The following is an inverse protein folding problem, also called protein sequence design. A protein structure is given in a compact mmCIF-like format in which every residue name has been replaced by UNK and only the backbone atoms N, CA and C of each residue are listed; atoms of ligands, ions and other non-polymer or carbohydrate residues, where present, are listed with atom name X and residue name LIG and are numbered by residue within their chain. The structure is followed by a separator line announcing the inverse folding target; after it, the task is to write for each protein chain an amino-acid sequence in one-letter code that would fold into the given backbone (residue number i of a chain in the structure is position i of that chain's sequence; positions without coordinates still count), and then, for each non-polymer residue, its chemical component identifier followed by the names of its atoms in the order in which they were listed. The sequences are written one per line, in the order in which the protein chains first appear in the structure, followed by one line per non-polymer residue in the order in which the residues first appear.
data_IF_785943202958
#
_entry.id   IF_785943202958
#
_cell.length_a   1.000
_cell.length_b   1.000
_cell.length_c   1.000
_cell.angle_alpha   90.00
_cell.angle_beta   90.00
_cell.angle_gamma   90.00
#
_symmetry.space_group_name_H-M   'P 1'
#
loop_
_entity.id
_entity.type
_entity.pdbx_description
1 polymer ?
2 non-polymer ?
3 water ?
#
# COMPACT_ATOMS: atom_id res chain seq x y z
N UNK A 12 -23.97 -8.17 -0.23
CA UNK A 12 -23.80 -9.17 -1.28
C UNK A 12 -22.75 -10.20 -0.90
N UNK A 13 -23.19 -11.41 -0.59
CA UNK A 13 -22.31 -12.52 -0.26
C UNK A 13 -22.66 -13.71 -1.13
N UNK A 14 -21.65 -14.52 -1.43
CA UNK A 14 -21.85 -15.67 -2.31
C UNK A 14 -21.73 -15.36 -3.78
N UNK A 15 -21.03 -14.29 -4.16
CA UNK A 15 -20.85 -13.92 -5.55
C UNK A 15 -19.39 -13.57 -5.79
N UNK A 16 -18.82 -14.13 -6.86
CA UNK A 16 -17.45 -13.82 -7.27
C UNK A 16 -17.52 -12.99 -8.55
N UNK A 17 -17.37 -11.67 -8.40
CA UNK A 17 -17.44 -10.75 -9.53
C UNK A 17 -16.04 -10.43 -10.04
N UNK A 18 -15.38 -11.47 -10.55
CA UNK A 18 -14.02 -11.34 -11.06
C UNK A 18 -14.02 -10.99 -12.54
N UNK A 20 -15.80 -8.80 -14.13
CA UNK A 20 -17.08 -8.47 -14.72
C UNK A 20 -17.99 -9.66 -14.95
N UNK A 21 -17.52 -10.83 -14.52
CA UNK A 21 -18.26 -12.08 -14.66
C UNK A 21 -18.61 -12.57 -13.25
N UNK A 22 -19.86 -12.36 -12.84
CA UNK A 22 -20.30 -12.76 -11.51
C UNK A 22 -20.70 -14.23 -11.51
N UNK A 23 -20.13 -14.99 -10.57
CA UNK A 23 -20.41 -16.40 -10.42
C UNK A 23 -21.03 -16.64 -9.05
N UNK A 24 -22.21 -17.25 -9.02
CA UNK A 24 -22.84 -17.65 -7.77
C UNK A 24 -22.09 -18.86 -7.21
N UNK A 25 -21.18 -18.60 -6.27
CA UNK A 25 -20.29 -19.64 -5.75
C UNK A 25 -20.26 -19.61 -4.23
N UNK A 26 -19.75 -20.68 -3.66
CA UNK A 26 -19.54 -20.83 -2.22
C UNK A 26 -18.05 -20.96 -1.94
N UNK A 27 -17.72 -21.15 -0.66
CA UNK A 27 -16.32 -21.30 -0.28
C UNK A 27 -15.76 -22.63 -0.78
N UNK A 28 -16.62 -23.63 -0.96
CA UNK A 28 -16.17 -24.94 -1.42
C UNK A 28 -15.78 -24.95 -2.90
N UNK A 29 -16.11 -23.90 -3.65
CA UNK A 29 -15.72 -23.79 -5.05
C UNK A 29 -14.31 -23.25 -5.23
N UNK A 30 -13.56 -23.09 -4.14
CA UNK A 30 -12.21 -22.56 -4.18
C UNK A 30 -11.24 -23.60 -3.63
N UNK A 31 -10.11 -23.79 -4.32
CA UNK A 31 -9.08 -24.71 -3.89
C UNK A 31 -7.96 -23.92 -3.19
N UNK A 32 -7.60 -24.36 -1.98
CA UNK A 32 -6.61 -23.66 -1.19
C UNK A 32 -5.21 -24.03 -1.67
N UNK A 33 -4.47 -23.04 -2.18
CA UNK A 33 -3.14 -23.25 -2.71
C UNK A 33 -2.05 -22.83 -1.73
N UNK A 34 -2.39 -22.55 -0.49
CA UNK A 34 -1.43 -22.15 0.51
C UNK A 34 -1.63 -20.70 0.95
N UNK A 35 -0.97 -20.38 2.07
CA UNK A 35 -1.07 -19.04 2.65
C UNK A 35 -0.02 -18.11 2.04
N UNK A 36 -0.41 -16.86 1.85
CA UNK A 36 0.49 -15.83 1.35
C UNK A 36 0.90 -14.92 2.51
N UNK A 37 2.20 -14.69 2.65
CA UNK A 37 2.68 -13.81 3.70
C UNK A 37 2.38 -14.37 5.09
N UNK A 38 2.21 -13.45 6.04
CA UNK A 38 1.94 -13.83 7.42
C UNK A 38 1.45 -12.62 8.20
N UNK A 39 0.43 -12.83 9.02
CA UNK A 39 0.00 -11.80 9.97
C UNK A 39 -0.60 -10.59 9.29
N UNK A 40 -0.16 -9.42 9.75
CA UNK A 40 -0.65 -8.11 9.29
C UNK A 40 -2.15 -8.05 9.54
N UNK A 41 -2.99 -7.79 8.53
CA UNK A 41 -4.42 -7.62 8.78
C UNK A 41 -5.06 -8.94 9.18
N UNK A 42 -5.00 -9.94 8.31
CA UNK A 42 -5.60 -11.24 8.58
C UNK A 42 -4.89 -12.32 7.79
N UNK A 43 -5.33 -13.55 8.00
CA UNK A 43 -4.78 -14.70 7.27
C UNK A 43 -5.27 -14.67 5.83
N UNK A 44 -4.35 -14.56 4.88
CA UNK A 44 -4.67 -14.46 3.47
C UNK A 44 -4.23 -15.75 2.78
N UNK A 45 -5.19 -16.45 2.17
CA UNK A 45 -4.91 -17.65 1.41
C UNK A 45 -4.84 -17.34 -0.07
N UNK A 46 -4.03 -18.11 -0.78
CA UNK A 46 -4.04 -18.11 -2.24
C UNK A 46 -4.97 -19.24 -2.69
N UNK A 47 -6.07 -18.88 -3.34
CA UNK A 47 -7.08 -19.85 -3.70
C UNK A 47 -7.37 -19.79 -5.19
N UNK A 48 -7.83 -20.91 -5.73
CA UNK A 48 -8.12 -21.07 -7.15
C UNK A 48 -9.60 -21.38 -7.32
N UNK A 49 -10.26 -20.61 -8.18
CA UNK A 49 -11.66 -20.85 -8.48
C UNK A 49 -11.76 -22.08 -9.37
N UNK A 50 -12.34 -23.17 -8.83
CA UNK A 50 -12.38 -24.42 -9.58
C UNK A 50 -13.25 -24.31 -10.83
N UNK A 51 -14.23 -23.40 -10.83
CA UNK A 51 -15.11 -23.29 -11.99
C UNK A 51 -14.37 -22.74 -13.20
N UNK A 52 -13.55 -21.71 -13.00
CA UNK A 52 -12.87 -21.04 -14.10
C UNK A 52 -11.36 -21.28 -14.14
N UNK A 53 -10.74 -21.62 -13.01
CA UNK A 53 -9.30 -21.75 -12.93
C UNK A 53 -8.58 -20.50 -12.49
N UNK A 54 -9.29 -19.39 -12.29
CA UNK A 54 -8.66 -18.16 -11.85
C UNK A 54 -8.15 -18.29 -10.42
N UNK A 55 -7.04 -17.61 -10.13
CA UNK A 55 -6.40 -17.63 -8.82
C UNK A 55 -6.58 -16.26 -8.18
N UNK A 56 -7.12 -16.25 -6.97
CA UNK A 56 -7.40 -15.02 -6.23
C UNK A 56 -6.80 -15.13 -4.83
N UNK A 57 -6.82 -14.01 -4.12
CA UNK A 57 -6.43 -13.96 -2.72
C UNK A 57 -7.69 -13.93 -1.86
N UNK A 58 -7.68 -14.69 -0.77
CA UNK A 58 -8.84 -14.83 0.10
C UNK A 58 -8.43 -14.56 1.54
N UNK A 59 -9.05 -13.54 2.14
CA UNK A 59 -8.91 -13.28 3.57
C UNK A 59 -9.91 -14.11 4.36
N UNK A 60 -9.44 -14.73 5.44
CA UNK A 60 -10.30 -15.51 6.31
C UNK A 60 -10.38 -14.83 7.67
N UNK A 61 -11.60 -14.42 8.05
CA UNK A 61 -11.87 -13.86 9.36
C UNK A 61 -12.65 -14.89 10.16
N UNK A 62 -12.01 -15.46 11.18
CA UNK A 62 -12.68 -16.43 12.03
C UNK A 62 -13.61 -15.73 13.01
N UNK A 63 -14.82 -16.25 13.14
CA UNK A 63 -15.78 -15.69 14.10
C UNK A 63 -15.22 -15.72 15.52
N UNK A 64 -14.39 -16.72 15.83
CA UNK A 64 -13.77 -16.85 17.14
C UNK A 64 -12.45 -16.10 17.27
N UNK A 65 -12.05 -15.36 16.24
CA UNK A 65 -10.78 -14.68 16.25
C UNK A 65 -10.75 -13.51 17.22
N UNK A 66 -9.59 -12.84 17.25
CA UNK A 66 -9.40 -11.67 18.10
C UNK A 66 -10.38 -10.58 17.72
N UNK A 67 -11.08 -10.05 18.73
CA UNK A 67 -12.05 -8.99 18.48
C UNK A 67 -11.38 -7.73 17.95
N UNK A 68 -10.13 -7.48 18.32
CA UNK A 68 -9.42 -6.32 17.82
C UNK A 68 -8.94 -6.53 16.38
N UNK A 69 -8.51 -7.75 16.05
CA UNK A 69 -8.10 -8.03 14.68
C UNK A 69 -9.31 -8.06 13.75
N UNK A 70 -10.42 -8.64 14.21
CA UNK A 70 -11.64 -8.65 13.41
C UNK A 70 -12.20 -7.24 13.21
N UNK A 71 -11.99 -6.35 14.18
CA UNK A 71 -12.45 -4.98 14.03
C UNK A 71 -11.70 -4.27 12.90
N UNK A 72 -10.41 -4.57 12.74
CA UNK A 72 -9.64 -3.97 11.66
C UNK A 72 -9.95 -4.61 10.32
N UNK A 73 -10.22 -5.92 10.31
CA UNK A 73 -10.58 -6.59 9.06
C UNK A 73 -11.89 -6.06 8.51
N UNK A 74 -12.88 -5.85 9.38
CA UNK A 74 -14.15 -5.30 8.94
C UNK A 74 -14.01 -3.86 8.49
N UNK A 75 -13.14 -3.08 9.15
CA UNK A 75 -12.92 -1.70 8.72
C UNK A 75 -12.19 -1.65 7.38
N UNK A 76 -11.22 -2.54 7.18
CA UNK A 76 -10.55 -2.61 5.89
C UNK A 76 -11.53 -2.96 4.77
N UNK A 77 -12.34 -3.99 4.99
CA UNK A 77 -13.33 -4.39 4.00
C UNK A 77 -14.32 -3.27 3.71
N UNK A 78 -14.70 -2.52 4.74
CA UNK A 78 -15.61 -1.39 4.53
C UNK A 78 -15.00 -0.37 3.58
N UNK A 79 -13.70 -0.10 3.72
CA UNK A 79 -13.04 0.86 2.83
C UNK A 79 -12.88 0.26 1.44
N UNK A 80 -12.52 -1.03 1.37
CA UNK A 80 -12.29 -1.67 0.07
C UNK A 80 -13.57 -1.71 -0.74
N UNK A 81 -14.69 -2.01 -0.10
CA UNK A 81 -15.97 -2.02 -0.82
C UNK A 81 -16.37 -0.63 -1.27
N UNK A 82 -16.05 0.41 -0.49
CA UNK A 82 -16.37 1.77 -0.87
C UNK A 82 -15.51 2.28 -2.02
N UNK A 83 -14.39 1.61 -2.30
CA UNK A 83 -13.41 2.06 -3.28
C UNK A 83 -13.41 1.19 -4.54
N UNK A 84 -14.60 0.75 -4.96
CA UNK A 84 -14.70 -0.12 -6.13
C UNK A 84 -14.38 0.59 -7.43
N UNK A 85 -14.16 1.90 -7.41
CA UNK A 85 -13.86 2.66 -8.62
C UNK A 85 -12.51 3.37 -8.54
N UNK A 86 -11.66 3.00 -7.57
CA UNK A 86 -10.33 3.58 -7.49
C UNK A 86 -9.33 2.62 -8.09
N UNK A 87 -8.64 2.99 -9.18
CA UNK A 87 -7.71 2.05 -9.82
C UNK A 87 -6.48 1.73 -8.98
N UNK A 88 -6.22 2.47 -7.90
CA UNK A 88 -5.02 2.31 -7.10
C UNK A 88 -5.32 1.73 -5.73
N UNK A 89 -6.41 0.97 -5.62
CA UNK A 89 -6.79 0.28 -4.38
C UNK A 89 -7.20 -1.13 -4.77
N UNK A 90 -6.72 -2.13 -4.02
CA UNK A 90 -7.03 -3.52 -4.32
C UNK A 90 -8.53 -3.74 -4.25
N UNK A 91 -9.09 -4.37 -5.27
CA UNK A 91 -10.53 -4.57 -5.37
C UNK A 91 -10.95 -5.85 -4.67
N UNK A 92 -12.16 -5.82 -4.10
CA UNK A 92 -12.77 -7.00 -3.52
C UNK A 92 -13.67 -7.66 -4.58
N UNK A 93 -13.50 -8.97 -4.74
CA UNK A 93 -14.29 -9.69 -5.73
C UNK A 93 -15.55 -10.32 -5.16
N UNK A 94 -15.76 -10.24 -3.86
CA UNK A 94 -16.93 -10.84 -3.25
C UNK A 94 -16.61 -11.33 -1.85
N UNK A 95 -17.65 -11.87 -1.21
CA UNK A 95 -17.54 -12.34 0.17
C UNK A 95 -18.33 -13.63 0.32
N UNK A 96 -17.89 -14.47 1.25
CA UNK A 96 -18.59 -15.69 1.61
C UNK A 96 -18.74 -15.72 3.12
N UNK A 97 -19.97 -15.66 3.61
CA UNK A 97 -20.25 -15.66 5.04
C UNK A 97 -20.79 -17.04 5.41
N UNK A 98 -20.06 -17.74 6.27
CA UNK A 98 -20.51 -19.00 6.83
C UNK A 98 -20.81 -18.82 8.31
N UNK A 99 -21.28 -19.91 8.94
CA UNK A 99 -21.58 -19.86 10.36
C UNK A 99 -20.35 -19.75 11.23
N UNK A 100 -19.15 -19.95 10.66
CA UNK A 100 -17.92 -19.98 11.42
C UNK A 100 -16.89 -18.96 10.96
N UNK A 101 -16.92 -18.55 9.69
CA UNK A 101 -15.87 -17.73 9.12
C UNK A 101 -16.47 -16.72 8.16
N UNK A 102 -15.67 -15.71 7.82
CA UNK A 102 -15.97 -14.78 6.74
C UNK A 102 -14.80 -14.80 5.78
N UNK A 103 -15.08 -15.08 4.50
CA UNK A 103 -14.06 -15.18 3.47
C UNK A 103 -14.18 -13.99 2.54
N UNK A 104 -13.12 -13.20 2.44
CA UNK A 104 -13.09 -11.99 1.64
C UNK A 104 -12.21 -12.26 0.42
N UNK A 105 -12.84 -12.29 -0.75
CA UNK A 105 -12.11 -12.53 -2.00
C UNK A 105 -11.51 -11.22 -2.49
N UNK A 106 -10.18 -11.15 -2.49
CA UNK A 106 -9.44 -9.99 -2.97
C UNK A 106 -8.70 -10.36 -4.25
N UNK A 107 -8.41 -9.35 -5.08
CA UNK A 107 -7.64 -9.59 -6.29
C UNK A 107 -6.22 -9.98 -5.93
N UNK A 108 -5.63 -10.86 -6.72
CA UNK A 108 -4.30 -11.38 -6.45
C UNK A 108 -3.24 -10.42 -6.94
N UNK A 109 -2.44 -9.89 -6.03
CA UNK A 109 -1.29 -9.08 -6.37
C UNK A 109 -0.01 -9.90 -6.21
N UNK A 110 1.06 -9.43 -6.85
CA UNK A 110 2.33 -10.13 -6.78
C UNK A 110 2.93 -10.11 -5.39
N UNK A 111 3.37 -8.92 -4.95
CA UNK A 111 4.00 -8.78 -3.65
C UNK A 111 4.02 -7.31 -3.27
N UNK A 112 4.49 -7.04 -2.06
CA UNK A 112 4.59 -5.67 -1.58
C UNK A 112 5.94 -5.07 -1.94
N UNK A 113 6.03 -3.75 -1.79
CA UNK A 113 7.27 -3.05 -2.10
C UNK A 113 8.41 -3.44 -1.16
N UNK A 114 8.06 -3.83 0.08
CA UNK A 114 9.09 -4.27 1.01
C UNK A 114 9.79 -5.53 0.52
N UNK A 115 9.02 -6.50 0.05
CA UNK A 115 9.62 -7.73 -0.48
C UNK A 115 10.34 -7.47 -1.80
N UNK A 116 9.86 -6.51 -2.59
CA UNK A 116 10.61 -6.11 -3.78
C UNK A 116 11.96 -5.52 -3.39
N UNK A 117 12.00 -4.74 -2.31
CA UNK A 117 13.25 -4.16 -1.85
C UNK A 117 14.23 -5.23 -1.38
N UNK A 118 13.74 -6.26 -0.69
CA UNK A 118 14.61 -7.32 -0.20
C UNK A 118 15.11 -8.19 -1.35
N UNK A 119 14.25 -8.49 -2.32
CA UNK A 119 14.70 -9.28 -3.47
C UNK A 119 15.59 -8.47 -4.39
N UNK A 120 15.37 -7.15 -4.47
CA UNK A 120 16.25 -6.31 -5.27
C UNK A 120 17.64 -6.19 -4.64
N UNK A 121 17.72 -6.25 -3.31
CA UNK A 121 18.98 -6.16 -2.60
C UNK A 121 19.70 -4.86 -2.94
N UNK A 122 18.90 -3.82 -3.18
CA UNK A 122 19.42 -2.52 -3.52
C UNK A 122 18.34 -1.50 -3.82
N UNK A 123 18.77 -0.34 -4.29
CA UNK A 123 17.82 0.73 -4.63
C UNK A 123 16.86 0.30 -5.74
N UNK A 124 15.63 0.80 -5.65
CA UNK A 124 14.63 0.61 -6.69
C UNK A 124 14.70 1.82 -7.62
N UNK A 125 14.74 1.61 -8.94
CA UNK A 125 14.93 2.74 -9.86
C UNK A 125 13.87 3.81 -9.71
N UNK A 126 14.26 5.04 -10.07
CA UNK A 126 13.34 6.18 -9.91
C UNK A 126 12.10 6.02 -10.78
N UNK A 127 12.26 5.45 -11.98
CA UNK A 127 11.13 5.33 -12.89
C UNK A 127 10.06 4.39 -12.32
N UNK A 128 10.46 3.42 -11.51
CA UNK A 128 9.48 2.57 -10.84
C UNK A 128 8.84 3.31 -9.67
N UNK A 129 9.64 4.07 -8.92
CA UNK A 129 9.08 4.87 -7.82
C UNK A 129 8.21 6.01 -8.31
N UNK A 130 8.42 6.47 -9.56
CA UNK A 130 7.56 7.51 -10.09
C UNK A 130 6.15 7.02 -10.35
N UNK A 131 6.03 5.87 -11.02
CA UNK A 131 4.71 5.26 -11.22
C UNK A 131 4.08 4.87 -9.89
N UNK A 132 4.90 4.53 -8.90
CA UNK A 132 4.36 4.19 -7.58
C UNK A 132 3.86 5.42 -6.86
N UNK A 133 4.60 6.52 -6.94
CA UNK A 133 4.19 7.75 -6.27
C UNK A 133 2.86 8.27 -6.81
N UNK A 134 2.67 8.22 -8.12
CA UNK A 134 1.40 8.66 -8.71
C UNK A 134 0.26 7.80 -8.22
N UNK A 135 0.48 6.50 -8.12
CA UNK A 135 -0.60 5.59 -7.69
C UNK A 135 -0.97 5.81 -6.23
N UNK A 136 0.02 5.97 -5.36
CA UNK A 136 -0.26 6.07 -3.93
C UNK A 136 -0.88 7.42 -3.59
N UNK A 137 -0.41 8.50 -4.23
CA UNK A 137 -0.96 9.83 -3.97
C UNK A 137 -2.43 9.88 -4.37
N UNK A 138 -2.74 9.42 -5.59
CA UNK A 138 -4.12 9.39 -6.03
C UNK A 138 -4.98 8.47 -5.17
N UNK A 139 -4.37 7.41 -4.62
CA UNK A 139 -5.10 6.54 -3.70
C UNK A 139 -5.44 7.28 -2.41
N UNK A 140 -4.46 7.99 -1.84
CA UNK A 140 -4.71 8.74 -0.62
C UNK A 140 -5.65 9.92 -0.88
N UNK A 141 -5.51 10.57 -2.04
CA UNK A 141 -6.41 11.66 -2.38
C UNK A 141 -7.82 11.16 -2.61
N UNK A 142 -7.97 9.95 -3.17
CA UNK A 142 -9.29 9.35 -3.34
C UNK A 142 -9.94 9.06 -2.00
N UNK A 143 -9.16 8.53 -1.04
CA UNK A 143 -9.71 8.21 0.27
C UNK A 143 -10.11 9.46 1.03
N UNK A 144 -9.39 10.57 0.84
CA UNK A 144 -9.73 11.81 1.53
C UNK A 144 -10.95 12.46 0.89
N UNK A 145 -10.96 12.54 -0.44
CA UNK A 145 -12.00 13.31 -1.13
C UNK A 145 -13.35 12.58 -1.11
N UNK A 146 -13.40 11.41 -1.73
CA UNK A 146 -14.66 10.71 -1.93
C UNK A 146 -15.14 9.97 -0.69
N UNK A 147 -14.34 9.86 0.37
CA UNK A 147 -14.73 9.11 1.55
C UNK A 147 -14.30 9.71 2.87
N UNK A 148 -13.45 10.75 2.88
CA UNK A 148 -13.00 11.31 4.14
C UNK A 148 -12.17 10.36 4.96
N UNK A 149 -11.47 9.43 4.33
CA UNK A 149 -10.67 8.42 5.01
C UNK A 149 -9.21 8.84 4.98
N UNK A 150 -8.54 8.74 6.12
CA UNK A 150 -7.10 8.96 6.23
C UNK A 150 -6.45 7.62 6.52
N UNK A 151 -5.38 7.31 5.77
CA UNK A 151 -4.83 5.96 5.81
C UNK A 151 -4.13 5.68 7.14
N UNK A 152 -3.29 6.60 7.59
CA UNK A 152 -2.60 6.55 8.89
C UNK A 152 -1.55 5.45 8.99
N UNK A 153 -1.17 4.82 7.87
CA UNK A 153 -0.16 3.78 7.90
C UNK A 153 0.38 3.46 6.50
N UNK A 154 1.02 4.43 5.84
CA UNK A 154 1.56 4.23 4.51
C UNK A 154 3.00 3.74 4.64
N UNK A 155 3.27 2.54 4.14
CA UNK A 155 4.58 1.91 4.27
C UNK A 155 4.80 1.03 3.05
N UNK A 156 6.06 0.66 2.76
CA UNK A 156 6.31 -0.23 1.61
C UNK A 156 5.57 -1.55 1.69
N UNK A 157 5.25 -2.03 2.90
CA UNK A 157 4.49 -3.27 3.02
C UNK A 157 3.05 -3.11 2.58
N UNK A 158 2.54 -1.88 2.52
CA UNK A 158 1.17 -1.61 2.09
C UNK A 158 1.08 -1.23 0.62
N UNK A 159 2.18 -1.27 -0.11
CA UNK A 159 2.21 -0.93 -1.53
C UNK A 159 2.40 -2.22 -2.30
N UNK A 160 1.34 -2.70 -2.95
CA UNK A 160 1.36 -3.96 -3.66
C UNK A 160 1.59 -3.74 -5.15
N UNK A 161 2.37 -4.62 -5.76
CA UNK A 161 2.56 -4.68 -7.20
C UNK A 161 2.15 -6.06 -7.70
N UNK A 162 1.91 -6.15 -9.01
CA UNK A 162 1.48 -7.41 -9.61
C UNK A 162 2.26 -7.64 -10.91
N UNK A 163 1.96 -8.78 -11.54
CA UNK A 163 2.67 -9.17 -12.75
C UNK A 163 2.37 -8.24 -13.92
N UNK A 164 1.24 -7.53 -13.90
CA UNK A 164 0.87 -6.63 -14.98
C UNK A 164 1.41 -5.22 -14.79
N UNK A 165 2.07 -4.94 -13.67
CA UNK A 165 2.62 -3.62 -13.42
C UNK A 165 1.70 -2.68 -12.66
N UNK A 166 0.60 -3.17 -12.10
CA UNK A 166 -0.29 -2.33 -11.32
C UNK A 166 0.26 -2.09 -9.93
N UNK A 167 -0.07 -0.93 -9.37
CA UNK A 167 0.40 -0.51 -8.05
C UNK A 167 -0.80 0.01 -7.27
N UNK A 168 -1.08 -0.60 -6.13
CA UNK A 168 -2.27 -0.28 -5.34
C UNK A 168 -1.96 -0.37 -3.85
N UNK A 169 -2.72 0.38 -3.06
CA UNK A 169 -2.72 0.24 -1.60
C UNK A 169 -3.62 -0.92 -1.20
N UNK A 170 -3.39 -1.43 0.01
CA UNK A 170 -4.09 -2.65 0.39
C UNK A 170 -4.74 -2.60 1.78
N UNK A 171 -3.99 -2.15 2.78
CA UNK A 171 -4.40 -2.29 4.18
C UNK A 171 -4.99 -0.98 4.67
N UNK A 172 -6.29 -0.99 5.00
CA UNK A 172 -6.97 0.15 5.59
C UNK A 172 -7.59 -0.23 6.93
N UNK A 173 -7.03 -1.22 7.61
CA UNK A 173 -7.62 -1.74 8.83
C UNK A 173 -7.55 -0.79 10.02
N UNK A 174 -6.60 0.15 10.00
CA UNK A 174 -6.44 1.10 11.09
C UNK A 174 -6.74 2.53 10.63
N UNK A 175 -7.32 2.68 9.43
CA UNK A 175 -7.67 3.99 8.91
C UNK A 175 -8.81 4.61 9.73
N UNK A 176 -9.07 5.88 9.48
CA UNK A 176 -10.13 6.58 10.17
C UNK A 176 -10.58 7.81 9.41
N UNK A 177 -11.35 8.65 10.10
CA UNK A 177 -11.87 9.87 9.51
C UNK A 177 -11.34 11.10 10.24
N UNK A 190 5.40 1.64 10.95
CA UNK A 190 4.21 2.17 11.62
C UNK A 190 4.55 3.48 12.33
N UNK A 191 5.15 3.37 13.52
CA UNK A 191 5.61 4.56 14.22
C UNK A 191 6.84 5.18 13.57
N UNK A 192 7.54 4.44 12.72
CA UNK A 192 8.74 4.96 12.07
C UNK A 192 8.41 5.76 10.82
N UNK A 193 7.20 5.61 10.28
CA UNK A 193 6.72 6.43 9.18
C UNK A 193 5.73 7.50 9.65
N UNK A 194 5.67 7.74 10.96
CA UNK A 194 4.67 8.64 11.51
C UNK A 194 5.08 10.09 11.35
N UNK A 195 4.11 10.94 11.01
CA UNK A 195 4.38 12.35 10.77
C UNK A 195 4.71 13.07 12.07
N UNK A 196 5.45 14.19 11.99
CA UNK A 196 5.76 14.94 13.22
C UNK A 196 4.53 15.44 13.95
N UNK A 197 3.51 15.91 13.22
CA UNK A 197 2.30 16.40 13.88
C UNK A 197 1.48 15.28 14.49
N UNK A 198 1.67 14.03 14.04
CA UNK A 198 1.01 12.91 14.70
C UNK A 198 1.67 12.58 16.02
N UNK A 199 2.99 12.72 16.10
CA UNK A 199 3.69 12.50 17.36
C UNK A 199 3.43 13.65 18.32
N UNK A 200 3.48 14.88 17.82
CA UNK A 200 3.27 16.09 18.64
C UNK A 200 2.28 16.99 17.91
N UNK A 201 0.97 16.88 18.24
CA UNK A 201 -0.09 17.69 17.64
C UNK A 201 0.10 19.18 17.87
N UNK A 212 -2.71 15.87 6.46
CA UNK A 212 -1.66 15.60 5.49
C UNK A 212 -0.54 14.77 6.10
N UNK A 213 -0.88 13.97 7.12
CA UNK A 213 0.11 13.13 7.77
C UNK A 213 0.45 11.88 6.97
N UNK A 214 -0.42 11.47 6.05
CA UNK A 214 -0.15 10.30 5.24
C UNK A 214 0.95 10.53 4.22
N UNK A 215 1.24 11.78 3.86
CA UNK A 215 2.25 12.05 2.85
C UNK A 215 3.66 12.14 3.45
N UNK A 216 3.78 12.32 4.76
CA UNK A 216 5.08 12.16 5.39
C UNK A 216 5.52 10.70 5.37
N UNK A 217 4.57 9.78 5.61
CA UNK A 217 4.88 8.36 5.53
C UNK A 217 5.28 7.96 4.11
N UNK A 218 4.68 8.61 3.11
CA UNK A 218 5.05 8.32 1.73
C UNK A 218 6.47 8.77 1.42
N UNK A 219 6.87 9.92 1.97
CA UNK A 219 8.22 10.40 1.73
C UNK A 219 9.27 9.51 2.37
N UNK A 220 9.01 9.05 3.60
CA UNK A 220 9.92 8.12 4.25
C UNK A 220 10.02 6.81 3.46
N UNK A 221 8.87 6.34 2.95
CA UNK A 221 8.88 5.12 2.13
C UNK A 221 9.66 5.33 0.85
N UNK A 222 9.56 6.52 0.25
CA UNK A 222 10.28 6.78 -1.00
C UNK A 222 11.78 6.81 -0.78
N UNK A 223 12.24 7.48 0.29
CA UNK A 223 13.67 7.53 0.58
C UNK A 223 14.19 6.12 0.87
N UNK A 224 13.40 5.32 1.58
CA UNK A 224 13.82 3.95 1.89
C UNK A 224 13.97 3.12 0.63
N UNK A 225 12.98 3.19 -0.26
CA UNK A 225 13.03 2.38 -1.47
C UNK A 225 14.02 2.93 -2.49
N UNK A 226 14.24 4.25 -2.50
CA UNK A 226 15.17 4.84 -3.46
C UNK A 226 16.62 4.55 -3.10
N UNK A 227 16.91 4.28 -1.82
CA UNK A 227 18.26 4.01 -1.38
C UNK A 227 18.46 2.57 -0.94
N UNK A 228 17.39 1.80 -0.77
CA UNK A 228 17.49 0.47 -0.19
C UNK A 228 17.76 0.43 1.29
N UNK A 229 17.93 1.58 1.93
CA UNK A 229 18.24 1.68 3.35
C UNK A 229 17.13 2.46 4.05
N UNK A 230 16.70 1.95 5.19
CA UNK A 230 15.70 2.67 5.97
C UNK A 230 16.38 3.83 6.72
N UNK A 231 15.85 5.05 6.61
CA UNK A 231 16.54 6.20 7.19
C UNK A 231 16.65 6.16 8.72
N UNK A 232 15.93 5.28 9.39
CA UNK A 232 16.00 5.15 10.84
C UNK A 232 16.38 3.74 11.27
N UNK A 233 17.21 3.07 10.47
CA UNK A 233 17.66 1.71 10.82
C UNK A 233 18.61 1.70 12.01
N UNK A 234 19.16 2.86 12.40
CA UNK A 234 20.06 2.96 13.54
C UNK A 234 19.34 2.95 14.88
N UNK A 235 18.03 3.14 14.90
CA UNK A 235 17.30 3.21 16.16
C UNK A 235 16.98 1.82 16.68
N UNK A 236 17.02 1.67 18.01
CA UNK A 236 16.76 0.39 18.66
C UNK A 236 15.38 0.30 19.29
N UNK A 237 14.68 1.42 19.45
CA UNK A 237 13.35 1.45 20.03
C UNK A 237 12.43 2.31 19.18
N UNK A 238 11.12 2.19 19.44
CA UNK A 238 10.14 2.98 18.70
C UNK A 238 10.23 4.46 19.07
N UNK A 239 10.47 4.77 20.34
CA UNK A 239 10.54 6.16 20.76
C UNK A 239 11.78 6.85 20.20
N UNK A 240 12.87 6.11 20.01
CA UNK A 240 14.07 6.71 19.44
C UNK A 240 13.84 7.20 18.02
N UNK A 241 13.01 6.49 17.26
CA UNK A 241 12.63 6.97 15.93
C UNK A 241 11.86 8.28 16.04
N UNK A 242 10.90 8.33 16.98
CA UNK A 242 10.17 9.57 17.23
C UNK A 242 11.10 10.70 17.64
N UNK A 243 12.19 10.37 18.34
CA UNK A 243 13.18 11.39 18.70
C UNK A 243 13.90 11.91 17.46
N UNK A 244 14.34 11.01 16.59
CA UNK A 244 15.05 11.44 15.38
C UNK A 244 14.14 12.22 14.44
N UNK A 245 12.87 11.85 14.35
CA UNK A 245 11.95 12.56 13.46
C UNK A 245 11.77 14.00 13.90
N UNK A 246 11.67 14.25 15.21
CA UNK A 246 11.43 15.60 15.66
C UNK A 246 12.72 16.41 15.80
N UNK A 247 13.81 15.75 16.20
CA UNK A 247 15.07 16.46 16.44
C UNK A 247 15.91 16.60 15.17
N UNK A 248 16.11 15.51 14.44
CA UNK A 248 16.97 15.54 13.27
C UNK A 248 16.24 16.15 12.07
N UNK A 249 17.04 16.62 11.11
CA UNK A 249 16.49 17.16 9.88
C UNK A 249 15.88 16.05 9.04
N UNK A 250 14.98 16.39 8.11
CA UNK A 250 14.33 15.35 7.29
C UNK A 250 15.36 14.57 6.49
N UNK A 251 15.19 13.25 6.39
CA UNK A 251 16.13 12.45 5.59
C UNK A 251 15.92 12.63 4.09
N UNK A 252 16.66 13.54 3.49
CA UNK A 252 16.50 13.85 2.08
C UNK A 252 17.21 12.81 1.21
N UNK A 253 16.86 12.81 -0.07
CA UNK A 253 17.50 11.91 -1.02
C UNK A 253 18.94 12.32 -1.28
N UNK A 254 19.85 11.37 -1.44
CA UNK A 254 21.22 11.72 -1.83
C UNK A 254 21.26 12.31 -3.23
N UNK A 255 22.20 13.23 -3.43
CA UNK A 255 22.36 13.90 -4.71
C UNK A 255 23.38 13.29 -5.65
N UNK A 256 23.87 12.08 -5.38
CA UNK A 256 24.88 11.44 -6.21
C UNK A 256 24.42 10.08 -6.73
N UNK A 257 23.11 9.85 -6.81
CA UNK A 257 22.56 8.61 -7.36
C UNK A 257 21.78 8.85 -8.63
N UNK A 258 21.97 10.00 -9.28
CA UNK A 258 21.26 10.31 -10.50
C UNK A 258 19.81 10.69 -10.33
N UNK A 259 19.36 10.90 -9.09
CA UNK A 259 17.97 11.26 -8.85
C UNK A 259 17.66 12.61 -9.48
N UNK A 260 16.58 12.66 -10.26
CA UNK A 260 16.18 13.89 -10.92
C UNK A 260 15.79 14.96 -9.89
N UNK A 261 15.87 16.21 -10.31
CA UNK A 261 15.48 17.30 -9.43
C UNK A 261 14.02 17.25 -9.03
N UNK A 262 13.16 16.73 -9.91
CA UNK A 262 11.75 16.60 -9.59
C UNK A 262 11.54 15.57 -8.48
N UNK A 263 12.30 14.48 -8.49
CA UNK A 263 12.20 13.48 -7.43
C UNK A 263 12.66 14.05 -6.10
N UNK A 264 13.81 14.73 -6.09
CA UNK A 264 14.31 15.32 -4.84
C UNK A 264 13.37 16.41 -4.33
N UNK A 265 12.75 17.16 -5.24
CA UNK A 265 11.83 18.21 -4.83
C UNK A 265 10.56 17.63 -4.23
N UNK A 266 10.03 16.56 -4.83
CA UNK A 266 8.80 15.96 -4.32
C UNK A 266 9.02 15.36 -2.94
N UNK A 267 10.15 14.70 -2.73
CA UNK A 267 10.44 14.11 -1.42
C UNK A 267 10.60 15.20 -0.38
N UNK A 268 11.30 16.28 -0.72
CA UNK A 268 11.49 17.38 0.23
C UNK A 268 10.15 17.99 0.63
N UNK A 269 9.22 18.12 -0.32
CA UNK A 269 7.89 18.63 0.01
C UNK A 269 7.14 17.67 0.92
N UNK A 270 7.27 16.36 0.69
CA UNK A 270 6.61 15.39 1.54
C UNK A 270 7.20 15.39 2.95
N UNK A 271 8.51 15.57 3.06
CA UNK A 271 9.20 15.53 4.34
C UNK A 271 9.26 16.89 5.02
N UNK A 272 8.28 17.75 4.78
CA UNK A 272 8.21 19.02 5.50
C UNK A 272 7.76 18.77 6.93
N UNK A 273 8.57 19.20 7.90
CA UNK A 273 8.30 18.88 9.30
C UNK A 273 7.06 19.61 9.81
N UNK A 274 6.98 20.91 9.58
CA UNK A 274 5.80 21.67 9.98
C UNK A 274 4.62 21.28 9.09
N UNK A 275 3.56 20.75 9.71
CA UNK A 275 2.42 20.26 8.95
C UNK A 275 1.62 21.39 8.29
N UNK A 276 1.84 22.64 8.70
CA UNK A 276 1.16 23.75 8.04
C UNK A 276 1.83 24.08 6.71
N UNK A 277 3.15 23.98 6.64
CA UNK A 277 3.86 24.21 5.39
C UNK A 277 3.74 23.05 4.42
N UNK A 278 3.36 21.87 4.91
CA UNK A 278 3.23 20.70 4.06
C UNK A 278 2.07 20.89 3.08
N UNK A 279 2.26 20.64 1.79
CA UNK A 279 1.20 20.90 0.83
C UNK A 279 0.07 19.88 0.91
N UNK A 280 -1.11 20.31 0.47
CA UNK A 280 -2.27 19.44 0.41
C UNK A 280 -2.17 18.51 -0.79
N UNK A 281 -3.19 17.65 -0.96
CA UNK A 281 -3.15 16.68 -2.05
C UNK A 281 -3.35 17.35 -3.40
N UNK A 282 -4.22 18.37 -3.47
CA UNK A 282 -4.42 19.08 -4.73
C UNK A 282 -3.17 19.82 -5.18
N UNK A 283 -2.26 20.14 -4.25
CA UNK A 283 -0.99 20.76 -4.60
C UNK A 283 0.06 19.71 -4.96
N UNK A 284 0.07 18.58 -4.24
CA UNK A 284 1.01 17.52 -4.57
C UNK A 284 0.72 16.89 -5.92
N UNK A 285 -0.57 16.78 -6.27
CA UNK A 285 -0.94 16.22 -7.57
C UNK A 285 -0.55 17.12 -8.73
N UNK A 286 -0.16 18.37 -8.46
CA UNK A 286 0.30 19.28 -9.49
C UNK A 286 1.82 19.39 -9.53
N UNK A 287 2.52 18.58 -8.74
CA UNK A 287 3.97 18.60 -8.74
C UNK A 287 4.50 18.07 -10.07
N UNK A 288 5.66 18.60 -10.49
CA UNK A 288 6.25 18.18 -11.76
C UNK A 288 6.63 16.72 -11.74
N UNK A 289 7.00 16.18 -10.58
CA UNK A 289 7.32 14.75 -10.49
C UNK A 289 6.08 13.90 -10.68
N UNK A 290 4.92 14.38 -10.23
CA UNK A 290 3.68 13.65 -10.44
C UNK A 290 3.24 13.75 -11.89
N UNK A 291 3.24 14.96 -12.45
CA UNK A 291 2.77 15.18 -13.81
C UNK A 291 3.65 14.48 -14.84
N UNK A 292 4.93 14.25 -14.53
CA UNK A 292 5.81 13.59 -15.48
C UNK A 292 5.43 12.12 -15.66
N UNK A 293 5.25 11.40 -14.55
CA UNK A 293 4.96 9.98 -14.61
C UNK A 293 3.48 9.67 -14.83
N UNK A 294 2.61 10.67 -14.81
CA UNK A 294 1.25 10.46 -15.30
C UNK A 294 1.23 10.23 -16.80
N UNK A 295 2.13 10.87 -17.53
CA UNK A 295 2.18 10.75 -18.99
C UNK A 295 3.21 9.72 -19.46
N UNK A 296 4.30 9.57 -18.73
CA UNK A 296 5.37 8.68 -19.17
C UNK A 296 4.91 7.23 -19.14
N UNK A 297 5.44 6.44 -20.07
CA UNK A 297 5.14 5.01 -20.18
C UNK A 297 6.32 4.23 -19.59
N UNK A 298 6.15 3.74 -18.37
CA UNK A 298 7.19 2.99 -17.67
C UNK A 298 6.82 1.51 -17.71
N UNK A 299 7.78 0.67 -18.04
CA UNK A 299 7.54 -0.77 -18.16
C UNK A 299 7.69 -1.42 -16.78
N UNK A 300 6.67 -1.18 -15.95
CA UNK A 300 6.68 -1.73 -14.60
C UNK A 300 6.52 -3.25 -14.64
N UNK A 301 5.72 -3.75 -15.59
CA UNK A 301 5.45 -5.19 -15.65
C UNK A 301 6.72 -5.98 -15.93
N UNK A 302 7.51 -5.54 -16.92
CA UNK A 302 8.75 -6.24 -17.23
C UNK A 302 9.77 -6.12 -16.11
N UNK A 303 9.85 -4.93 -15.49
CA UNK A 303 10.74 -4.78 -14.35
C UNK A 303 10.31 -5.65 -13.18
N UNK A 304 9.00 -5.83 -13.01
CA UNK A 304 8.48 -6.64 -11.90
C UNK A 304 8.86 -8.11 -12.08
N UNK A 305 8.68 -8.65 -13.28
CA UNK A 305 9.01 -10.05 -13.50
C UNK A 305 10.50 -10.31 -13.43
N UNK A 306 11.32 -9.35 -13.87
CA UNK A 306 12.77 -9.54 -13.79
C UNK A 306 13.28 -9.51 -12.36
N UNK A 307 12.64 -8.71 -11.50
CA UNK A 307 13.03 -8.70 -10.09
C UNK A 307 12.53 -9.97 -9.40
N UNK A 308 11.32 -10.42 -9.74
CA UNK A 308 10.80 -11.65 -9.16
C UNK A 308 11.65 -12.86 -9.55
N UNK A 309 12.31 -12.81 -10.70
CA UNK A 309 13.16 -13.91 -11.14
C UNK A 309 14.52 -13.92 -10.47
N UNK A 310 14.92 -12.81 -9.84
CA UNK A 310 16.21 -12.73 -9.17
C UNK A 310 16.20 -13.53 -7.87
#
# INVERSE_FOLDING_TARGET
MGHHHHHHSAKQTGYLTIGGQRYQAEINDLENLGEMGSGTCGQVWKMRFRKTGHVIAVKQMRRSGNKEENKRILMDLDVVLKSHDCPYIVQCFGTFITNTDVFIAMELMGTCAEKLKKRMQGPIPERILGKMTVAIVKALYYLKEKHGVIHRDVKPSNILLDERGQIKLCDFGISGRLVDSKAKTRSAGCAAYMAPERIDPPDPTKPDYDIRADVWSLGISLVELATGQFPYKNCKTDFEVLTKVLQEEPPLLPGHMGFSGDFQSFVKDCLTKDHRKRPKYNKLLEHSFIKRYETLEVDVASWFKDVMAKTESPRTSG
#
